data_IF_751469193088
#
_entry.id   IF_751469193088
#
_cell.length_a   1.000
_cell.length_b   1.000
_cell.length_c   1.000
_cell.angle_alpha   90.00
_cell.angle_beta   90.00
_cell.angle_gamma   90.00
#
_symmetry.space_group_name_H-M   'P 1'
#
loop_
_entity.id
_entity.type
_entity.pdbx_description
1 polymer ?
#
# COMPACT_ATOMS: atom_id res chain seq x y z
N UNK A 1 -12.43 11.81 12.15
CA UNK A 1 -12.11 10.21 11.87
C UNK A 1 -11.28 9.39 11.96
N UNK A 2 -11.49 8.01 12.87
CA UNK A 2 -10.69 7.69 13.39
C UNK A 2 -10.00 6.58 12.48
N UNK A 3 -8.81 6.39 13.24
CA UNK A 3 -7.52 5.48 12.47
C UNK A 3 -7.89 4.06 12.37
N UNK A 4 -7.84 3.63 11.52
CA UNK A 4 -7.97 2.27 11.88
C UNK A 4 -6.31 1.59 11.62
N UNK A 5 -5.13 2.30 10.76
CA UNK A 5 -3.51 1.89 11.02
C UNK A 5 -2.57 2.72 11.58
N UNK A 6 -1.34 2.78 12.20
CA UNK A 6 -0.69 4.35 12.89
C UNK A 6 0.36 3.36 12.59
N UNK A 7 1.68 3.95 11.82
CA UNK A 7 3.00 3.11 11.52
C UNK A 7 3.55 4.63 12.31
N UNK A 8 4.54 4.14 13.33
CA UNK A 8 5.44 4.71 13.63
C UNK A 8 7.04 4.82 13.93
N UNK A 9 7.91 5.57 13.08
CA UNK A 9 9.43 4.78 12.87
C UNK A 9 9.69 3.62 12.35
N UNK A 10 8.96 3.19 11.18
CA UNK A 10 8.84 1.84 11.30
C UNK A 10 10.28 1.30 10.88
N UNK A 11 11.31 0.33 10.79
CA UNK A 11 12.40 0.12 10.51
C UNK A 11 12.58 -1.74 10.27
N UNK A 12 12.74 -1.88 9.04
CA UNK A 12 12.56 -3.64 8.41
C UNK A 12 14.30 -3.49 7.79
N UNK A 13 15.15 -4.23 8.39
CA UNK A 13 16.54 -4.33 7.52
C UNK A 13 16.80 -6.22 6.92
N UNK A 14 17.60 -5.94 6.01
CA UNK A 14 17.97 -7.81 5.77
C UNK A 14 18.94 -7.62 5.93
N UNK A 15 19.59 -8.66 6.47
CA UNK A 15 20.94 -8.63 7.43
C UNK A 15 21.90 -9.77 5.55
N UNK A 16 22.10 -9.46 4.77
CA UNK A 16 22.28 -9.85 3.43
C UNK A 16 24.24 -10.17 3.53
N UNK A 17 24.54 -11.22 3.08
CA UNK A 17 26.39 -10.86 2.63
C UNK A 17 26.76 -9.78 2.42
N UNK A 18 26.37 -8.63 1.82
CA UNK A 18 26.91 -7.87 0.96
C UNK A 18 26.50 -6.31 2.42
N UNK A 19 26.03 -6.86 3.28
CA UNK A 19 25.82 -5.99 3.89
C UNK A 19 24.41 -5.79 4.87
N UNK A 20 24.31 -4.58 5.53
CA UNK A 20 22.68 -4.18 5.96
C UNK A 20 21.68 -3.31 4.59
N UNK A 21 21.00 -4.22 4.99
CA UNK A 21 19.82 -3.64 3.48
C UNK A 21 18.76 -3.11 4.66
N UNK A 22 18.72 -1.77 4.34
CA UNK A 22 17.68 -1.14 5.03
C UNK A 22 16.10 -0.88 4.18
N UNK A 23 15.44 -1.85 4.12
CA UNK A 23 14.67 -1.78 3.00
C UNK A 23 13.60 -0.70 3.64
N UNK A 24 13.36 -0.46 4.64
CA UNK A 24 11.88 0.82 5.58
C UNK A 24 12.81 1.12 6.52
N UNK A 25 13.70 2.86 6.55
CA UNK A 25 14.04 2.89 7.61
C UNK A 25 13.58 3.85 8.07
N UNK A 26 12.56 3.91 9.04
CA UNK A 26 11.94 5.53 9.88
C UNK A 26 10.94 5.59 9.31
N UNK A 27 10.21 4.91 8.53
CA UNK A 27 8.76 5.50 7.91
C UNK A 27 7.41 5.56 8.74
N UNK A 28 7.12 6.65 8.71
CA UNK A 28 5.49 7.10 9.35
C UNK A 28 4.41 7.56 8.81
N UNK A 29 3.08 6.89 9.28
CA UNK A 29 1.79 7.23 8.30
C UNK A 29 0.71 6.79 9.30
N UNK A 30 -0.56 7.61 9.09
CA UNK A 30 -1.87 6.75 9.29
C UNK A 30 -2.55 6.59 8.59
N UNK A 31 -3.43 5.76 8.37
CA UNK A 31 -4.45 5.51 7.42
C UNK A 31 -5.93 5.38 8.36
N UNK A 32 -6.58 6.17 7.55
CA UNK A 32 -8.17 6.40 8.31
C UNK A 32 -9.21 5.81 7.45
N UNK A 33 -10.83 5.22 8.66
CA UNK A 33 -11.34 4.59 8.31
C UNK A 33 -12.03 5.01 7.16
N UNK A 34 -12.31 3.87 5.75
CA UNK A 34 -12.82 4.49 4.75
C UNK A 34 -12.20 5.35 3.82
N UNK A 35 -10.44 5.41 4.29
CA UNK A 35 -9.88 5.86 3.22
C UNK A 35 -8.83 5.52 2.36
N UNK A 36 -8.37 5.56 1.24
CA UNK A 36 -7.08 5.24 0.43
C UNK A 36 -6.48 5.65 0.43
N UNK A 37 -5.13 4.92 0.96
CA UNK A 37 -3.67 5.70 1.74
C UNK A 37 -2.75 4.67 0.18
N UNK A 38 -2.22 5.70 -0.67
CA UNK A 38 -1.59 5.00 -2.02
C UNK A 38 -0.44 5.25 -1.97
N UNK A 39 0.90 4.08 -1.76
CA UNK A 39 2.09 3.64 -1.56
C UNK A 39 2.44 4.53 -2.89
N UNK A 40 3.64 5.08 -3.25
CA UNK A 40 4.63 5.00 -4.62
C UNK A 40 5.55 5.30 -4.53
N UNK A 41 6.51 4.56 -5.66
CA UNK A 41 7.86 4.80 -5.67
C UNK A 41 8.52 4.17 -7.00
N UNK A 42 9.83 4.09 -6.86
CA UNK A 42 10.49 3.31 -7.65
C UNK A 42 10.70 1.57 -7.57
N UNK A 43 10.50 0.47 -7.83
CA UNK A 43 10.65 -0.82 -7.69
C UNK A 43 12.12 -0.78 -6.60
N UNK A 44 12.16 -1.76 -6.16
CA UNK A 44 13.38 -1.24 -4.83
C UNK A 44 12.84 -1.11 -3.66
N UNK A 45 12.34 0.29 -3.22
CA UNK A 45 12.18 1.47 -2.30
C UNK A 45 11.66 1.40 -1.46
N UNK A 46 11.06 -0.24 -1.14
CA UNK A 46 10.64 -0.57 0.21
C UNK A 46 9.08 -0.80 0.46
N UNK A 47 8.28 -0.59 -0.58
CA UNK A 47 6.95 -0.38 -0.86
C UNK A 47 6.43 -2.19 -0.06
N UNK A 48 6.90 -3.04 -0.80
CA UNK A 48 6.30 -4.29 -0.54
C UNK A 48 6.63 -4.66 1.22
N UNK A 49 8.15 -4.20 1.45
CA UNK A 49 8.99 -4.45 2.45
C UNK A 49 7.67 -3.59 3.86
N UNK A 50 7.65 -2.85 3.65
CA UNK A 50 6.18 -1.82 4.35
C UNK A 50 5.40 -2.91 5.01
N UNK A 51 4.24 -3.31 3.94
CA UNK A 51 3.36 -3.87 3.89
C UNK A 51 3.40 -5.73 4.56
N UNK A 52 4.53 -6.45 4.04
CA UNK A 52 4.94 -7.43 4.75
C UNK A 52 5.35 -7.12 6.57
N UNK A 53 5.99 -6.14 6.46
CA UNK A 53 6.02 -5.37 7.91
C UNK A 53 5.00 -5.76 8.96
N UNK A 54 4.05 -4.92 8.17
CA UNK A 54 2.14 -4.80 8.78
C UNK A 54 1.71 -6.09 9.20
N UNK A 55 2.03 -7.34 8.45
CA UNK A 55 1.32 -8.61 8.76
C UNK A 55 2.50 -9.31 9.37
N UNK A 56 3.40 -9.15 10.15
CA UNK A 56 5.12 -9.51 10.36
C UNK A 56 5.17 -10.80 9.82
N UNK A 57 4.82 -10.98 7.83
CA UNK A 57 5.64 -11.70 7.27
C UNK A 57 6.60 -11.45 6.44
N UNK A 58 7.53 -10.53 7.17
CA UNK A 58 8.73 -10.24 6.20
C UNK A 58 9.75 -11.64 6.21
N UNK A 59 9.73 -11.77 5.18
CA UNK A 59 10.51 -13.08 4.56
C UNK A 59 12.83 -12.80 5.38
N UNK A 60 12.91 -14.12 5.61
CA UNK A 60 14.25 -14.36 5.87
C UNK A 60 15.53 -14.02 4.91
N UNK A 61 16.48 -13.04 5.29
CA UNK A 61 17.13 -12.88 6.33
C UNK A 61 16.66 -11.39 7.01
N UNK A 62 15.13 -10.73 6.61
CA UNK A 62 14.31 -9.77 6.78
C UNK A 62 14.28 -9.31 8.31
N UNK A 63 14.18 -8.53 9.08
CA UNK A 63 13.56 -7.99 10.32
C UNK A 63 12.70 -6.61 10.90
N UNK A 64 12.10 -6.89 11.67
CA UNK A 64 11.60 -5.19 11.90
C UNK A 64 12.69 -5.17 13.18
N UNK A 65 13.58 -3.75 13.54
CA UNK A 65 14.13 -3.58 14.24
C UNK A 65 14.26 -2.28 14.85
N UNK A 66 12.82 -1.68 15.03
CA UNK A 66 12.41 -0.89 15.27
C UNK A 66 11.31 -0.35 14.76
N UNK A 67 10.42 0.88 15.60
CA UNK A 67 8.83 1.54 15.25
C UNK A 67 8.38 0.58 15.90
N UNK A 68 6.81 0.78 15.78
CA UNK A 68 5.72 0.42 16.08
C UNK A 68 4.53 0.36 14.80
N UNK A 69 3.96 -0.69 15.40
CA UNK A 69 2.45 -1.01 14.06
C UNK A 69 1.64 -0.93 15.14
N UNK A 70 0.25 0.16 15.03
CA UNK A 70 -0.57 0.12 15.56
C UNK A 70 -1.48 0.14 15.34
N UNK A 71 -2.52 -0.85 15.61
CA UNK A 71 -4.05 -1.53 14.99
C UNK A 71 -4.67 -0.99 15.95
N UNK A 72 -5.85 0.21 15.26
CA UNK A 72 -6.91 0.26 16.09
C UNK A 72 -8.57 -0.14 16.07
N UNK A 73 -9.08 -0.78 17.17
CA UNK A 73 -10.18 -1.55 16.74
C UNK A 73 -11.52 -0.35 16.44
N UNK A 74 -12.27 -0.47 15.46
CA UNK A 74 -13.17 0.08 15.01
C UNK A 74 -14.40 -0.25 15.00
N UNK A 75 -14.63 -1.13 16.56
CA UNK A 75 -15.83 -1.21 17.35
C UNK A 75 -15.38 -0.98 18.54
N UNK A 76 -14.70 -0.75 19.11
CA UNK A 76 -14.39 -0.22 20.53
C UNK A 76 -13.19 0.45 20.32
N UNK A 77 -12.96 1.89 19.58
CA UNK A 77 -12.70 3.28 19.38
C UNK A 77 -11.76 3.42 20.83
N UNK A 78 -12.42 2.90 21.84
CA UNK A 78 -12.19 4.11 23.55
C UNK A 78 -11.15 2.57 23.28
N UNK A 79 -10.76 1.41 23.17
CA UNK A 79 -9.30 0.48 23.47
C UNK A 79 -7.97 1.04 23.16
N UNK A 80 -7.33 0.83 23.62
CA UNK A 80 -6.10 1.21 23.17
C UNK A 80 -5.43 0.06 22.29
N UNK A 81 -5.13 0.99 20.98
CA UNK A 81 -4.58 0.24 20.43
C UNK A 81 -3.48 -1.04 20.02
N UNK A 82 -3.52 -2.09 19.39
CA UNK A 82 -2.70 -3.18 19.50
C UNK A 82 -1.08 -3.29 18.60
N UNK A 83 -0.22 -2.67 19.45
CA UNK A 83 0.87 -2.84 18.81
C UNK A 83 1.31 -4.02 18.22
N UNK A 84 1.13 -4.21 16.38
CA UNK A 84 1.21 -5.65 16.47
C UNK A 84 2.90 -5.85 15.67
N UNK A 85 4.01 -4.94 16.24
CA UNK A 85 5.21 -5.10 16.59
C UNK A 85 5.62 -5.92 18.04
N UNK A 86 5.09 -5.97 18.64
CA UNK A 86 5.22 -6.86 20.08
C UNK A 86 5.01 -8.52 19.59
N UNK A 87 3.58 -8.79 18.77
CA UNK A 87 3.12 -9.97 18.87
C UNK A 87 4.34 -10.70 18.31
N UNK A 88 4.31 -12.47 18.62
CA UNK A 88 4.58 -13.16 17.97
C UNK A 88 4.57 -13.60 16.32
N UNK A 89 5.37 -13.38 15.55
CA UNK A 89 5.19 -13.30 14.29
C UNK A 89 4.55 -14.75 14.06
N UNK A 90 4.55 -16.04 14.65
CA UNK A 90 3.95 -17.36 14.41
C UNK A 90 2.57 -17.51 15.61
N UNK A 91 2.43 -16.44 16.04
CA UNK A 91 1.79 -16.20 17.73
C UNK A 91 -0.02 -16.46 17.37
N UNK A 92 -0.83 -17.23 18.05
CA UNK A 92 -2.04 -16.88 17.88
C UNK A 92 -2.92 -15.85 17.66
N UNK A 93 -2.34 -14.74 18.33
CA UNK A 93 -2.98 -13.12 18.27
C UNK A 93 -2.52 -12.61 16.57
N UNK A 94 -1.37 -12.72 16.18
CA UNK A 94 -1.12 -12.44 14.68
C UNK A 94 -1.65 -12.88 13.89
N UNK A 95 -2.14 -14.33 13.68
CA UNK A 95 -3.28 -14.97 13.10
C UNK A 95 -4.74 -14.47 13.24
N UNK A 96 -5.17 -14.15 14.28
CA UNK A 96 -6.33 -13.60 14.45
C UNK A 96 -6.34 -12.36 13.48
N UNK A 97 -5.65 -11.61 13.22
CA UNK A 97 -5.88 -10.58 12.71
C UNK A 97 -5.43 -10.77 11.01
N UNK A 98 -4.43 -11.36 10.74
CA UNK A 98 -4.14 -11.78 9.46
C UNK A 98 -5.42 -13.06 8.87
N UNK A 99 -5.77 -11.92 7.62
CA UNK A 99 -7.29 -12.39 7.07
C UNK A 99 -8.34 -11.73 7.75
N UNK A 100 -8.42 -11.69 8.91
CA UNK A 100 -9.52 -11.52 9.66
C UNK A 100 -9.72 -10.06 10.33
N UNK A 101 -8.87 -9.41 10.40
CA UNK A 101 -8.70 -7.58 10.04
C UNK A 101 -7.96 -7.24 9.39
N UNK A 102 -7.10 -7.49 9.01
CA UNK A 102 -6.07 -6.97 7.74
C UNK A 102 -6.05 -7.90 6.93
N UNK A 103 -5.80 -7.71 5.60
CA UNK A 103 -6.16 -8.94 4.18
C UNK A 103 -5.16 -8.25 3.26
N UNK A 104 -4.40 -9.03 2.70
CA UNK A 104 -3.11 -8.26 1.78
C UNK A 104 -4.15 -9.47 0.44
N UNK A 105 -3.95 -8.34 -0.55
CA UNK A 105 -3.39 -9.11 -1.88
C UNK A 105 -2.08 -8.92 -2.07
N UNK A 106 -1.80 -10.38 -2.95
CA UNK A 106 0.27 -9.92 -3.36
C UNK A 106 0.31 -9.78 -4.85
N UNK A 107 1.45 -9.30 -4.96
CA UNK A 107 1.69 -8.72 -6.44
C UNK A 107 1.72 -9.50 -7.01
N UNK A 108 1.78 -11.06 -6.86
CA UNK A 108 1.47 -11.84 -8.44
C UNK A 108 0.20 -13.15 -7.96
N UNK A 109 -0.57 -12.86 -8.81
CA UNK A 109 -1.82 -13.59 -8.73
C UNK A 109 -2.14 -15.48 -9.24
N UNK A 110 -0.55 -15.45 -9.95
CA UNK A 110 -0.60 -16.65 -10.57
C UNK A 110 0.13 -17.62 -9.11
N UNK A 111 0.89 -16.97 -8.13
CA UNK A 111 1.10 -17.96 -6.92
C UNK A 111 1.21 -17.58 -5.80
N UNK A 112 -0.61 -16.62 -5.85
CA UNK A 112 -1.18 -16.85 -4.41
C UNK A 112 -1.81 -17.83 -4.60
N UNK A 113 -2.62 -18.03 -5.49
CA UNK A 113 -3.72 -19.37 -5.11
C UNK A 113 -2.93 -20.78 -5.74
N UNK A 114 -3.38 -21.34 -4.62
CA UNK A 114 -2.72 -23.00 -4.38
C UNK A 114 -3.32 -23.86 -5.56
N UNK A 115 -2.38 -24.20 -6.47
CA UNK A 115 -2.51 -24.91 -7.71
C UNK A 115 -3.36 -26.41 -7.41
N UNK A 116 -3.66 -27.08 -5.79
CA UNK A 116 -3.86 -28.27 -5.49
C UNK A 116 -4.95 -28.13 -5.06
N UNK A 117 -6.08 -26.97 -4.07
CA UNK A 117 -7.21 -26.27 -4.10
C UNK A 117 -7.90 -25.76 -4.66
N UNK A 118 -9.89 -26.46 -4.71
CA UNK A 118 -10.20 -25.80 -5.48
C UNK A 118 -10.56 -23.96 -4.51
N UNK A 119 -11.09 -23.54 -5.38
CA UNK A 119 -11.02 -21.81 -5.44
C UNK A 119 -11.92 -22.32 -3.93
N UNK A 120 -12.96 -22.67 -4.00
CA UNK A 120 -14.06 -22.52 -3.06
C UNK A 120 -13.23 -22.75 -1.42
N UNK A 121 -12.70 -24.34 -1.54
CA UNK A 121 -12.12 -24.64 -0.58
C UNK A 121 -10.65 -23.29 0.06
N UNK A 122 -10.27 -22.41 -0.96
CA UNK A 122 -9.35 -21.45 0.09
C UNK A 122 -10.47 -20.42 0.26
N UNK A 123 -11.12 -20.06 -0.37
CA UNK A 123 -11.89 -19.10 -0.08
C UNK A 123 -12.54 -19.75 1.52
N UNK A 124 -13.27 -20.97 1.45
CA UNK A 124 -13.93 -21.24 2.73
C UNK A 124 -12.74 -21.48 4.19
N UNK A 125 -11.57 -21.72 3.32
CA UNK A 125 -10.72 -21.37 4.42
C UNK A 125 -10.45 -20.57 5.97
N UNK A 126 -10.24 -19.37 4.71
CA UNK A 126 -10.26 -17.78 5.82
C UNK A 126 -11.74 -17.78 6.78
N UNK A 127 -12.39 -18.50 5.79
CA UNK A 127 -13.95 -17.98 6.82
C UNK A 127 -14.29 -18.84 7.35
N UNK A 128 -13.71 -20.34 7.68
CA UNK A 128 -13.56 -21.39 9.29
C UNK A 128 -12.92 -20.74 9.56
N UNK A 129 -11.36 -20.13 9.42
CA UNK A 129 -10.72 -19.82 10.46
C UNK A 129 -11.22 -18.77 11.13
N UNK A 130 -12.19 -17.33 10.55
CA UNK A 130 -12.29 -15.99 11.32
C UNK A 130 -13.79 -15.75 11.68
N UNK A 131 -14.98 -17.05 10.92
CA UNK A 131 -15.93 -16.42 11.03
C UNK A 131 -17.20 -17.16 11.62
N UNK A 132 -16.86 -18.52 10.74
CA UNK A 132 -18.09 -20.27 11.12
C UNK A 132 -16.99 -21.20 11.29
N UNK A 133 -17.79 -22.28 11.65
CA UNK A 133 -17.18 -23.46 12.10
C UNK A 133 -17.96 -24.43 11.43
N UNK A 134 -19.33 -23.69 10.42
CA UNK A 134 -20.32 -24.69 9.79
C UNK A 134 -19.18 -24.79 8.60
N UNK A 135 -19.05 -25.60 7.94
CA UNK A 135 -18.95 -25.95 6.29
C UNK A 135 -20.03 -25.31 5.54
N UNK A 136 -21.12 -25.50 5.84
CA UNK A 136 -22.52 -25.45 4.86
C UNK A 136 -22.48 -23.91 4.65
N UNK A 137 -22.41 -22.89 5.99
CA UNK A 137 -22.26 -21.27 5.97
C UNK A 137 -20.90 -21.02 5.28
N UNK A 138 -19.56 -21.41 6.09
CA UNK A 138 -18.61 -21.20 4.71
C UNK A 138 -18.98 -21.13 3.26
N UNK A 139 -19.21 -22.51 3.03
CA UNK A 139 -19.80 -22.63 1.36
C UNK A 139 -20.64 -21.69 0.69
N UNK A 140 -21.70 -21.06 1.57
CA UNK A 140 -23.11 -20.18 0.89
C UNK A 140 -22.15 -18.86 1.27
N UNK A 141 -21.34 -18.65 2.53
CA UNK A 141 -20.81 -16.99 2.27
C UNK A 141 -19.73 -16.86 1.49
N UNK A 142 -18.90 -18.02 0.72
CA UNK A 142 -18.26 -17.78 -0.32
C UNK A 142 -18.81 -17.85 -1.66
N UNK A 143 -19.81 -18.79 -2.22
CA UNK A 143 -20.51 -18.18 -2.74
C UNK A 143 -21.10 -16.53 -3.26
N UNK A 144 -21.67 -16.09 -1.87
CA UNK A 144 -21.70 -14.72 -1.88
C UNK A 144 -20.79 -13.70 -2.07
N UNK A 145 -19.73 -13.84 -1.83
CA UNK A 145 -18.50 -12.97 -2.65
C UNK A 145 -17.68 -13.51 -3.91
N UNK A 146 -18.25 -14.60 -4.67
CA UNK A 146 -17.80 -14.74 -6.13
C UNK A 146 -19.15 -13.78 -6.26
N UNK A 147 -20.52 -14.21 -6.18
CA UNK A 147 -21.21 -13.23 -6.72
C UNK A 147 -20.76 -11.62 -6.44
N UNK A 148 -20.41 -11.37 -5.65
CA UNK A 148 -19.86 -10.14 -5.15
C UNK A 148 -18.98 -9.00 -5.80
N UNK A 149 -17.83 -9.98 -6.03
CA UNK A 149 -16.79 -9.85 -6.96
C UNK A 149 -17.29 -10.19 -8.47
N UNK A 150 -18.64 -10.47 -9.19
CA UNK A 150 -18.90 -10.37 -10.74
C UNK A 150 -18.54 -11.55 -11.23
N UNK A 151 -18.09 -12.56 -10.29
CA UNK A 151 -17.71 -14.20 -11.36
C UNK A 151 -19.20 -14.95 -11.44
N UNK A 152 -19.16 -15.13 -12.75
CA UNK A 152 -20.25 -15.80 -13.73
C UNK A 152 -20.68 -17.33 -13.07
N UNK A 153 -21.56 -17.77 -13.08
CA UNK A 153 -21.78 -19.33 -12.53
C UNK A 153 -20.98 -19.53 -11.13
N UNK A 154 -21.02 -18.84 -10.47
CA UNK A 154 -20.23 -18.80 -9.26
C UNK A 154 -20.00 -20.39 -8.37
N UNK A 155 -21.18 -21.28 -8.64
CA UNK A 155 -21.33 -22.19 -8.07
C UNK A 155 -20.21 -23.30 -8.66
N UNK A 156 -20.15 -23.52 -9.61
CA UNK A 156 -19.42 -23.96 -10.43
C UNK A 156 -17.87 -23.96 -10.33
N UNK A 157 -18.18 -22.33 -10.43
CA UNK A 157 -15.97 -22.19 -10.23
C UNK A 157 -15.70 -22.03 -8.76
N UNK A 158 -16.69 -22.32 -7.70
CA UNK A 158 -16.31 -22.69 -6.21
C UNK A 158 -15.51 -24.71 -6.69
N UNK A 159 -16.20 -25.15 -7.09
CA UNK A 159 -15.43 -26.17 -7.63
C UNK A 159 -14.26 -26.62 -8.29
N UNK A 160 -13.65 -25.60 -9.25
CA UNK A 160 -12.99 -25.48 -10.30
C UNK A 160 -11.30 -25.02 -9.54
N UNK A 161 -10.24 -25.36 -10.46
CA UNK A 161 -9.35 -25.13 -9.74
C UNK A 161 -8.63 -23.66 -10.36
N UNK A 162 -7.45 -22.81 -10.23
CA UNK A 162 -7.05 -22.13 -10.43
C UNK A 162 -6.39 -22.39 -11.69
N UNK A 163 -5.88 -22.99 -11.97
CA UNK A 163 -5.40 -23.11 -13.45
C UNK A 163 -6.59 -23.56 -15.05
N UNK A 164 -7.75 -23.23 -14.11
CA UNK A 164 -8.56 -23.60 -15.27
C UNK A 164 -9.90 -22.40 -15.39
N UNK A 165 -8.68 -21.63 -14.61
CA UNK A 165 -9.48 -19.51 -14.78
C UNK A 165 -8.36 -19.24 -15.39
N UNK A 166 -9.40 -17.86 -16.18
CA UNK A 166 -8.55 -16.76 -17.06
C UNK A 166 -7.66 -16.02 -15.90
N UNK A 167 -6.79 -15.12 -16.27
CA UNK A 167 -5.95 -14.44 -15.46
C UNK A 167 -7.72 -13.20 -14.28
N UNK A 168 -7.94 -12.33 -15.34
CA UNK A 168 -8.65 -11.83 -14.60
C UNK A 168 -9.73 -12.57 -13.61
N UNK A 169 -10.48 -13.79 -13.89
CA UNK A 169 -10.91 -14.41 -13.01
C UNK A 169 -10.30 -14.93 -11.73
N UNK A 170 -9.18 -15.19 -11.67
CA UNK A 170 -8.00 -15.30 -10.62
C UNK A 170 -8.07 -14.49 -9.89
N UNK A 171 -8.06 -13.04 -10.74
CA UNK A 171 -7.87 -11.92 -9.72
C UNK A 171 -8.85 -11.62 -9.06
N UNK A 172 -10.56 -11.66 -9.41
CA UNK A 172 -11.30 -11.81 -8.88
C UNK A 172 -11.95 -12.81 -7.76
N UNK A 173 -11.05 -13.83 -7.77
CA UNK A 173 -11.11 -14.95 -6.69
C UNK A 173 -10.28 -14.24 -5.48
N UNK A 174 -8.59 -14.05 -5.98
CA UNK A 174 -7.82 -13.59 -4.84
C UNK A 174 -8.59 -12.21 -4.50
N UNK A 175 -9.45 -11.08 -4.82
CA UNK A 175 -10.15 -9.97 -4.23
C UNK A 175 -11.53 -10.85 -3.13
N UNK A 176 -12.05 -12.02 -4.00
CA UNK A 176 -13.28 -12.19 -3.02
C UNK A 176 -12.42 -13.28 -1.45
N UNK A 177 -11.38 -13.76 -1.89
CA UNK A 177 -10.53 -14.31 -1.20
C UNK A 177 -10.16 -13.52 0.09
N UNK A 178 -9.41 -12.40 -0.17
CA UNK A 178 -8.78 -11.20 0.59
C UNK A 178 -10.17 -10.62 1.64
N UNK A 179 -11.14 -10.44 1.24
CA UNK A 179 -12.47 -9.21 1.29
C UNK A 179 -13.40 -10.77 2.14
N UNK A 180 -13.51 -12.25 2.36
CA UNK A 180 -14.34 -13.20 2.81
C UNK A 180 -14.72 -12.44 3.93
N UNK A 181 -13.44 -12.48 5.14
CA UNK A 181 -13.41 -11.90 6.45
C UNK A 181 -13.97 -10.53 6.58
N UNK A 182 -14.72 -9.36 5.51
CA UNK A 182 -14.39 -8.50 5.89
C UNK A 182 -13.59 -7.53 6.54
N UNK A 183 -12.57 -7.10 5.96
CA UNK A 183 -11.03 -6.85 7.01
C UNK A 183 -11.60 -5.44 7.17
N UNK A 184 -11.06 -5.11 7.96
CA UNK A 184 -11.21 -3.26 8.21
C UNK A 184 -9.99 -2.83 7.52
N UNK A 185 -8.75 -3.09 7.13
CA UNK A 185 -8.00 -3.27 6.08
C UNK A 185 -7.44 -3.90 5.51
N UNK A 186 -7.50 -3.68 4.01
CA UNK A 186 -7.30 -4.24 2.66
C UNK A 186 -5.39 -3.28 2.42
N UNK A 187 -4.46 -4.34 2.34
CA UNK A 187 -3.43 -4.06 1.68
C UNK A 187 -3.09 -4.81 0.37
N UNK A 188 -3.35 -4.04 -0.60
CA UNK A 188 -3.71 -4.26 -2.47
C UNK A 188 -2.23 -3.34 -2.62
N UNK A 189 -1.02 -4.92 -2.64
CA UNK A 189 0.27 -4.31 -3.13
C UNK A 189 0.22 -5.31 -5.29
N UNK A 190 0.22 -4.39 -5.64
CA UNK A 190 0.25 -4.06 -7.30
C UNK A 190 -0.85 -5.07 -7.80
N UNK A 191 -2.11 -4.61 -7.20
CA UNK A 191 -3.20 -6.19 -7.43
C UNK A 191 -3.17 -5.75 -9.21
N UNK A 192 -3.08 -5.51 -9.95
CA UNK A 192 -3.53 -4.97 -11.30
C UNK A 192 -2.20 -5.52 -11.88
N UNK A 193 -1.25 -5.46 -11.99
CA UNK A 193 0.30 -5.79 -12.10
C UNK A 193 -0.32 -6.69 -13.28
N UNK A 194 -0.26 -6.85 -14.58
CA UNK A 194 -0.22 -8.27 -15.43
C UNK A 194 -1.31 -7.86 -16.41
N UNK A 195 -2.58 -7.39 -15.58
CA UNK A 195 -3.56 -7.10 -16.59
C UNK A 195 -3.56 -6.16 -17.37
N UNK A 196 -4.49 -6.22 -18.31
CA UNK A 196 -5.03 -5.59 -19.47
C UNK A 196 -5.85 -4.40 -19.29
N UNK A 197 -5.11 -3.17 -19.56
CA UNK A 197 -6.08 -1.97 -19.54
C UNK A 197 -7.76 -2.02 -18.67
N UNK A 198 -8.22 -2.61 -19.65
CA UNK A 198 -9.60 -2.67 -19.69
C UNK A 198 -10.29 -3.77 -18.25
N UNK A 199 -9.31 -4.46 -17.85
CA UNK A 199 -9.68 -5.92 -16.73
C UNK A 199 -8.99 -5.02 -15.42
N UNK A 200 -8.45 -4.09 -15.45
CA UNK A 200 -7.09 -3.49 -14.72
C UNK A 200 -8.70 -2.23 -14.46
N UNK A 201 -9.13 -1.04 -15.22
CA UNK A 201 -10.48 -0.48 -14.47
C UNK A 201 -11.61 -1.07 -13.86
N UNK A 202 -11.60 -2.24 -14.30
CA UNK A 202 -13.11 -3.07 -14.00
C UNK A 202 -13.11 -3.30 -12.23
N UNK A 203 -11.36 -4.04 -11.87
CA UNK A 203 -11.04 -4.58 -11.09
C UNK A 203 -10.96 -3.17 -9.98
N UNK A 204 -10.51 -1.73 -10.44
CA UNK A 204 -10.28 -0.44 -9.53
C UNK A 204 -12.18 -0.10 -9.44
N UNK A 205 -12.90 -0.84 -10.25
CA UNK A 205 -13.96 -0.21 -9.90
C UNK A 205 -14.27 -0.88 -8.46
N UNK A 206 -14.23 -2.39 -9.12
CA UNK A 206 -15.17 -3.52 -8.27
C UNK A 206 -14.00 -3.02 -6.70
N UNK A 207 -13.22 -2.65 -6.31
CA UNK A 207 -12.50 -2.84 -5.27
C UNK A 207 -13.41 -1.26 -4.48
N UNK A 208 -13.54 -0.11 -5.45
CA UNK A 208 -14.37 1.10 -4.77
C UNK A 208 -15.42 1.00 -4.22
N UNK A 209 -16.13 -0.19 -4.88
CA UNK A 209 -17.27 -0.52 -4.80
C UNK A 209 -17.40 -1.20 -3.61
N UNK A 210 -16.64 -2.44 -3.37
CA UNK A 210 -16.42 -3.36 -2.28
C UNK A 210 -16.07 -2.27 -0.59
N UNK A 211 -15.31 -1.46 -1.19
CA UNK A 211 -14.52 0.28 -0.40
C UNK A 211 -15.86 0.34 0.76
N UNK A 212 -16.75 0.73 -0.11
CA UNK A 212 -17.94 1.67 0.32
C UNK A 212 -18.80 0.55 0.82
N UNK A 213 -19.24 -0.31 0.10
CA UNK A 213 -19.96 -1.09 1.02
C UNK A 213 -19.93 -2.03 2.11
N UNK A 214 -18.07 -2.24 2.40
CA UNK A 214 -17.81 -2.71 3.19
C UNK A 214 -17.17 -1.96 4.45
N UNK A 215 -17.00 -0.46 4.27
CA UNK A 215 -16.49 0.45 4.80
C UNK A 215 -15.13 0.45 5.33
N UNK A 216 -14.24 -0.48 4.52
CA UNK A 216 -12.90 -1.06 5.04
C UNK A 216 -11.63 0.38 4.39
N UNK A 217 -10.66 0.03 5.15
CA UNK A 217 -9.96 1.29 4.59
C UNK A 217 -8.84 0.23 3.35
N UNK A 218 -8.24 1.32 2.51
CA UNK A 218 -7.21 0.26 1.33
C UNK A 218 -5.98 1.14 1.56
N UNK A 219 -4.95 0.18 2.02
CA UNK A 219 -3.29 0.51 1.13
C UNK A 219 -3.15 0.06 0.05
N UNK A 220 -2.72 0.80 -0.84
CA UNK A 220 -2.98 0.54 -2.58
C UNK A 220 -1.69 1.01 -2.80
N UNK A 221 -0.44 0.25 -3.42
CA UNK A 221 1.35 -0.11 -3.68
C UNK A 221 0.78 -0.46 -4.98
N UNK A 222 1.23 0.50 -5.39
CA UNK A 222 2.13 0.88 -6.95
C UNK A 222 2.58 1.41 -7.62
N UNK A 223 3.55 1.65 -9.08
CA UNK A 223 3.98 2.17 -9.01
C UNK A 223 3.44 2.94 -10.72
N UNK A 224 2.48 2.11 -11.06
CA UNK A 224 1.41 3.24 -11.71
C UNK A 224 0.73 4.49 -11.39
N UNK A 225 1.09 5.72 -11.67
CA UNK A 225 0.45 6.84 -10.62
C UNK A 225 -0.95 7.15 -11.42
N UNK A 226 -1.33 6.66 -12.68
CA UNK A 226 -2.44 6.76 -13.42
C UNK A 226 -3.76 6.29 -12.79
N UNK A 227 -3.09 4.70 -12.16
CA UNK A 227 -4.14 3.90 -10.96
C UNK A 227 -4.38 4.97 -9.64
N UNK A 228 -3.19 5.33 -8.83
CA UNK A 228 -2.81 6.23 -7.93
C UNK A 228 -4.15 7.47 -8.27
N UNK A 229 -4.27 8.14 -8.98
CA UNK A 229 -4.46 9.30 -9.48
C UNK A 229 -6.30 9.21 -9.46
N UNK A 230 -6.81 7.50 -9.29
CA UNK A 230 -8.20 7.02 -9.74
C UNK A 230 -8.69 6.67 -8.09
N UNK A 231 -7.57 5.87 -7.70
CA UNK A 231 -8.46 5.70 -6.73
C UNK A 231 -7.77 5.92 -4.72
N UNK A 232 -6.82 6.48 -4.96
CA UNK A 232 -6.25 7.30 -3.52
C UNK A 232 -6.68 8.65 -3.42
N UNK A 233 -6.80 8.72 -1.61
CA UNK A 233 -7.17 9.84 -1.20
C UNK A 233 -6.03 10.70 -0.71
N UNK A 234 -5.38 10.19 -0.35
CA UNK A 234 -3.78 10.63 0.16
C UNK A 234 -2.92 9.60 -0.58
N UNK A 235 -1.41 10.86 -0.81
CA UNK A 235 -0.58 9.70 -1.03
C UNK A 235 0.75 9.36 -0.37
N UNK A 236 1.47 8.52 -0.17
CA UNK A 236 2.69 8.81 0.39
C UNK A 236 4.01 8.45 -0.69
N UNK A 237 4.73 9.10 -1.05
CA UNK A 237 6.03 8.52 -2.10
C UNK A 237 7.24 8.03 -1.43
N UNK A 238 7.49 7.05 -1.54
CA UNK A 238 8.94 6.38 -0.96
C UNK A 238 9.64 6.58 -1.65
N UNK A 239 11.13 6.87 -1.91
CA UNK A 239 12.55 6.41 -1.95
C UNK A 239 13.47 5.92 -0.95
N UNK A 240 14.57 4.96 -1.42
CA UNK A 240 15.36 4.24 -0.64
C UNK A 240 14.74 3.70 0.89
N UNK A 241 13.75 3.31 1.21
CA UNK A 241 13.31 3.08 2.92
C UNK A 241 12.56 4.06 3.23
N UNK A 242 12.47 4.87 2.80
CA UNK A 242 12.05 6.62 3.46
C UNK A 242 11.00 7.44 2.74
N UNK A 243 9.97 7.80 3.41
CA UNK A 243 8.90 8.54 3.02
C UNK A 243 9.62 9.68 2.72
N UNK A 244 9.70 10.41 1.36
CA UNK A 244 10.53 11.56 0.70
C UNK A 244 9.49 12.65 0.93
N UNK A 245 8.16 12.55 0.81
CA UNK A 245 6.85 13.68 0.80
C UNK A 245 5.51 12.67 0.78
N UNK A 246 4.34 13.42 1.44
CA UNK A 246 3.28 13.19 1.75
C UNK A 246 1.73 14.03 1.72
N UNK A 247 0.95 13.72 1.16
CA UNK A 247 0.14 14.30 0.98
C UNK A 247 -1.38 14.07 0.64
N UNK A 248 -2.54 15.03 0.45
CA UNK A 248 -2.92 14.82 -0.53
C UNK A 248 -3.05 14.67 -1.47
N UNK A 249 -3.95 13.32 -2.73
CA UNK A 249 -3.85 13.50 -3.87
C UNK A 249 -3.69 14.37 -4.60
N UNK A 250 -4.47 15.74 -4.63
CA UNK A 250 -4.57 17.14 -5.22
C UNK A 250 -2.67 17.75 -5.08
N UNK A 251 -2.57 17.48 -3.38
CA UNK A 251 -1.06 18.01 -3.43
C UNK A 251 -0.25 17.29 -3.98
N UNK A 252 0.21 16.44 -3.96
CA UNK A 252 1.19 15.47 -4.50
C UNK A 252 1.13 15.83 -6.28
N UNK A 253 -0.35 15.47 -7.01
CA UNK A 253 -0.05 15.50 -8.26
C UNK A 253 -0.44 17.14 -9.40
N UNK A 254 -0.58 17.81 -7.98
CA UNK A 254 -0.69 19.63 -8.40
C UNK A 254 0.33 20.13 -8.23
N UNK A 255 1.03 19.57 -6.98
CA UNK A 255 1.84 20.79 -6.19
C UNK A 255 2.97 20.43 -5.80
N UNK A 256 3.53 18.61 -6.47
CA UNK A 256 4.97 17.93 -5.64
C UNK A 256 6.06 18.53 -5.17
N UNK A 257 6.39 18.91 -3.94
CA UNK A 257 7.26 19.49 -3.17
C UNK A 257 8.82 18.70 -3.78
N UNK A 258 9.02 17.75 -3.11
CA UNK A 258 10.30 16.98 -3.60
C UNK A 258 10.53 16.82 -4.93
N UNK A 259 11.51 17.27 -5.28
CA UNK A 259 12.34 16.71 -6.50
C UNK A 259 12.09 16.15 -7.05
N UNK A 260 12.28 14.51 -6.68
CA UNK A 260 11.77 13.45 -7.05
C UNK A 260 10.60 13.14 -7.14
N UNK A 261 9.51 13.40 -6.16
CA UNK A 261 7.96 13.70 -6.60
C UNK A 261 8.02 14.19 -8.09
N UNK A 262 8.47 15.24 -8.15
CA UNK A 262 8.01 16.25 -9.15
C UNK A 262 8.63 15.43 -10.47
N UNK A 263 9.87 14.85 -10.65
CA UNK A 263 10.18 14.39 -11.77
C UNK A 263 9.31 12.77 -11.95
N UNK A 264 8.80 12.05 -11.19
CA UNK A 264 8.30 10.67 -11.15
C UNK A 264 6.62 11.57 -11.60
N UNK A 265 6.23 12.53 -11.66
CA UNK A 265 5.01 13.38 -11.79
C UNK A 265 5.13 13.37 -13.58
N UNK A 266 6.10 14.07 -13.97
CA UNK A 266 6.81 14.37 -15.18
C UNK A 266 7.45 13.77 -16.18
N UNK A 267 7.03 12.14 -15.65
CA UNK A 267 7.50 11.02 -16.90
C UNK A 267 5.91 10.56 -16.54
N UNK A 268 4.40 10.68 -16.24
CA UNK A 268 3.58 10.29 -16.55
C UNK A 268 3.02 10.86 -18.00
N UNK A 269 3.32 9.54 -19.12
CA UNK A 269 2.20 10.32 -20.59
C UNK A 269 1.26 11.31 -20.35
N UNK A 270 0.95 12.17 -20.63
CA UNK A 270 0.17 13.20 -20.66
C UNK A 270 -0.55 12.76 -21.97
N UNK A 271 -2.17 12.39 -21.84
CA UNK A 271 -3.14 12.14 -23.32
C UNK A 271 -3.02 13.81 -23.99
N UNK A 272 -2.96 14.48 -23.12
CA UNK A 272 -2.41 15.89 -23.95
C UNK A 272 -1.60 15.77 -25.38
N UNK A 273 -1.70 15.95 -26.86
CA UNK A 273 -0.67 16.60 -27.01
C UNK A 273 0.11 17.46 -26.80
N UNK A 274 1.49 17.07 -26.50
CA UNK A 274 2.32 18.29 -26.00
C UNK A 274 3.10 18.85 -27.29
N UNK A 275 2.21 19.89 -27.85
CA UNK A 275 2.34 20.73 -28.75
C UNK A 275 3.99 20.84 -29.13
N UNK A 276 4.53 20.85 -28.25
CA UNK A 276 6.09 20.98 -28.56
C UNK A 276 7.05 20.30 -28.54
N UNK A 277 6.61 18.99 -28.80
CA UNK A 277 7.61 17.37 -29.32
C UNK A 277 8.95 17.42 -28.12
N UNK A 278 8.65 17.74 -26.77
CA UNK A 278 9.63 17.27 -25.98
C UNK A 278 9.54 15.99 -25.54
N UNK A 279 10.57 14.96 -25.31
CA UNK A 279 10.88 13.83 -25.31
C UNK A 279 10.28 13.87 -23.20
N UNK A 280 9.91 12.63 -23.00
CA UNK A 280 9.20 12.57 -21.69
C UNK A 280 10.57 12.28 -20.68
N UNK A 281 10.55 13.16 -19.74
CA UNK A 281 11.31 13.69 -18.62
C UNK A 281 11.89 12.27 -18.05
N UNK A 282 13.13 11.74 -18.41
CA UNK A 282 13.09 10.64 -17.28
C UNK A 282 13.99 10.50 -16.45
N UNK A 283 13.74 10.35 -15.06
CA UNK A 283 15.01 10.34 -14.02
C UNK A 283 15.92 9.62 -13.99
N UNK A 284 17.11 10.94 -13.80
CA UNK A 284 18.67 10.11 -14.66
C UNK A 284 19.09 9.48 -13.62
N UNK A 285 19.66 8.08 -14.14
CA UNK A 285 20.57 6.94 -13.37
C UNK A 285 19.64 5.92 -12.47
N UNK A 286 20.13 5.09 -11.98
CA UNK A 286 19.57 3.95 -11.74
C UNK A 286 19.43 4.19 -9.88
N UNK A 287 18.29 3.51 -9.67
CA UNK A 287 17.92 3.27 -7.44
C UNK A 287 19.00 2.85 -7.04
N UNK A 288 19.89 3.17 -6.41
CA UNK A 288 21.62 2.88 -5.71
C UNK A 288 20.62 1.71 -4.72
N UNK A 289 21.41 0.72 -4.39
CA UNK A 289 20.89 -0.65 -3.19
C UNK A 289 21.15 -0.03 -1.72
N UNK A 290 20.25 0.37 -0.94
CA UNK A 290 20.71 1.19 0.27
C UNK A 290 21.44 -0.08 1.26
N UNK A 291 22.62 0.48 0.73
CA UNK A 291 23.72 -1.03 1.53
C UNK A 291 24.56 -0.22 2.20
N UNK A 292 25.01 0.01 3.13
CA UNK A 292 26.02 0.83 3.71
C UNK A 292 25.79 2.82 3.27
N UNK A 293 24.90 3.10 2.84
CA UNK A 293 24.55 4.42 2.51
C UNK A 293 24.81 5.46 3.41
N UNK A 294 25.63 6.16 3.51
CA UNK A 294 25.88 6.92 4.90
C UNK A 294 24.86 8.03 5.12
N UNK A 295 24.38 8.39 6.21
CA UNK A 295 23.63 9.56 6.57
C UNK A 295 23.43 11.04 5.50
N UNK A 296 22.39 10.68 4.94
CA UNK A 296 22.79 11.70 3.59
C UNK A 296 21.13 11.55 3.12
N UNK A 297 21.08 12.63 2.29
CA UNK A 297 19.80 12.63 1.29
C UNK A 297 19.64 11.59 0.38
N UNK A 298 18.76 10.55 0.46
CA UNK A 298 18.97 9.59 -0.50
C UNK A 298 18.79 9.80 -2.12
N UNK A 299 18.27 10.96 -2.08
CA UNK A 299 17.88 11.17 -3.58
C UNK A 299 19.07 12.51 -4.07
N UNK A 300 20.23 12.53 -3.26
CA UNK A 300 20.97 13.75 -3.59
C UNK A 300 21.66 13.39 -4.53
N UNK A 301 22.10 12.03 -5.31
CA UNK A 301 22.92 11.53 -6.24
C UNK A 301 22.07 12.01 -7.71
N UNK A 302 20.75 11.79 -7.46
CA UNK A 302 19.84 11.84 -8.69
C UNK A 302 19.14 13.20 -8.87
N UNK A 303 19.18 14.22 -7.90
CA UNK A 303 18.45 15.71 -7.35
C UNK A 303 19.29 16.52 -8.50
N UNK A 304 18.41 17.12 -9.74
CA UNK A 304 18.70 18.11 -9.96
C UNK A 304 18.91 19.52 -9.43
N UNK A 305 18.53 19.35 -8.31
CA UNK A 305 18.83 21.25 -7.42
C UNK A 305 19.59 21.02 -5.80
N UNK A 306 20.40 19.61 -5.82
CA UNK A 306 21.01 19.16 -4.95
C UNK A 306 21.92 20.16 -4.05
N UNK A 307 22.04 20.80 -2.53
CA UNK A 307 22.95 21.32 -2.10
C UNK A 307 24.27 20.80 -1.82
N UNK A 308 25.10 20.94 -2.37
CA UNK A 308 26.30 20.62 -2.05
C UNK A 308 26.67 20.73 -0.57
N UNK A 309 27.47 20.19 0.47
CA UNK A 309 27.88 20.49 1.46
C UNK A 309 26.85 19.82 2.86
N UNK A 310 25.31 19.63 2.03
CA UNK A 310 23.89 19.45 3.18
C UNK A 310 23.16 18.35 2.54
N UNK A 311 22.67 18.14 1.30
CA UNK A 311 22.25 16.88 0.67
C UNK A 311 23.35 15.50 0.84
N UNK A 312 24.71 15.92 1.20
CA UNK A 312 26.05 14.57 1.29
C UNK A 312 25.83 14.56 2.45
N UNK A 313 25.51 15.07 3.71
CA UNK A 313 26.26 15.02 4.82
C UNK A 313 25.03 14.70 5.78
N UNK A 314 23.42 15.25 5.85
CA UNK A 314 22.45 15.04 6.52
C UNK A 314 21.16 13.99 5.66
N UNK A 315 20.42 13.69 6.82
CA UNK A 315 19.05 13.40 6.25
C UNK A 315 17.94 14.21 6.89
N UNK A 316 17.66 14.80 5.55
CA UNK A 316 15.78 15.87 5.89
C UNK A 316 15.10 14.88 6.22
N UNK A 317 14.66 15.92 7.34
CA UNK A 317 13.65 15.39 8.53
C UNK A 317 12.15 15.77 7.53
N UNK A 318 11.42 14.83 7.81
CA UNK A 318 9.91 14.83 7.12
C UNK A 318 8.91 16.35 8.17
N UNK A 319 8.49 17.20 7.43
CA UNK A 319 8.20 18.42 7.89
C UNK A 319 7.22 18.81 7.01
N UNK A 320 5.95 19.35 7.79
CA UNK A 320 4.78 19.86 7.25
C UNK A 320 4.81 21.43 6.65
N UNK A 321 4.31 21.64 5.44
CA UNK A 321 4.47 23.13 5.06
C UNK A 321 2.88 23.37 4.32
N UNK A 322 2.19 23.00 5.51
CA UNK A 322 0.81 23.69 5.44
C UNK A 322 0.07 22.48 4.67
N UNK A 323 -1.31 22.52 5.70
CA UNK A 323 -2.53 21.48 5.15
C UNK A 323 -2.03 19.82 5.68
N UNK A 324 -1.49 20.00 5.95
CA UNK A 324 -0.42 18.15 6.11
C UNK A 324 0.01 17.99 4.67
N UNK A 325 0.99 18.95 3.96
CA UNK A 325 1.67 18.43 2.70
C UNK A 325 3.20 17.93 3.81
N UNK A 326 3.34 17.25 3.74
CA UNK A 326 4.35 16.53 4.13
C UNK A 326 5.79 16.79 2.90
N UNK A 327 6.99 17.15 3.46
CA UNK A 327 8.13 16.99 2.39
C UNK A 327 9.46 16.75 3.34
N UNK A 328 10.52 16.00 2.82
CA UNK A 328 11.47 15.72 3.86
C UNK A 328 13.12 16.26 2.48
N UNK A 329 13.24 17.33 2.34
CA UNK A 329 13.76 18.31 1.47
C UNK A 329 14.19 19.42 1.92
N UNK A 330 15.89 19.70 2.03
CA UNK A 330 16.37 20.48 2.47
C UNK A 330 16.01 22.30 1.76
N UNK A 331 15.39 21.98 0.54
CA UNK A 331 14.96 23.14 -0.45
C UNK A 331 13.91 23.85 0.84
N UNK A 332 13.51 23.47 1.61
CA UNK A 332 12.11 23.89 2.51
C UNK A 332 12.57 24.56 4.26
N UNK A 333 14.17 24.26 4.28
CA UNK A 333 14.76 25.13 5.94
C UNK A 333 14.57 23.44 6.37
N UNK A 334 15.69 23.62 7.23
CA UNK A 334 16.16 22.67 9.01
C UNK A 334 15.03 22.87 10.14
N UNK A 335 14.04 23.82 9.92
CA UNK A 335 13.15 24.92 11.28
C UNK A 335 13.06 23.05 12.03
N UNK A 336 13.64 23.28 13.12
CA UNK A 336 13.76 22.38 14.46
C UNK A 336 11.81 22.17 14.91
N UNK A 337 11.29 21.80 14.37
CA UNK A 337 9.72 21.19 14.57
C UNK A 337 9.68 20.06 15.26
N UNK A 338 9.55 20.36 16.60
CA UNK A 338 8.84 18.77 17.18
C UNK A 338 8.23 17.55 16.74
N UNK A 339 8.39 16.56 16.56
CA UNK A 339 7.35 15.67 16.42
C UNK A 339 6.22 16.26 15.64
N UNK A 340 6.22 15.94 13.99
CA UNK A 340 4.99 16.51 13.18
C UNK A 340 3.49 15.20 13.52
N UNK A 341 2.92 15.50 14.29
CA UNK A 341 1.60 14.78 14.01
C UNK A 341 0.94 15.15 12.56
N UNK A 342 0.91 13.52 12.36
CA UNK A 342 0.30 13.29 10.75
C UNK A 342 -0.77 13.67 10.79
N UNK A 343 -1.19 14.38 10.09
CA UNK A 343 -2.75 15.29 9.81
C UNK A 343 -3.74 14.33 9.24
N UNK A 344 -4.90 14.92 10.01
CA UNK A 344 -6.31 13.73 9.63
C UNK A 344 -6.51 14.42 8.25
N UNK A 345 -6.40 13.75 7.12
CA UNK A 345 -7.31 14.29 5.97
C UNK A 345 -8.65 14.23 5.73
N UNK A 346 -8.76 15.56 4.83
CA UNK A 346 -10.25 16.22 4.60
C UNK A 346 -10.69 14.90 3.68
N UNK A 347 -11.73 14.28 3.67
CA UNK A 347 -12.61 13.75 3.02
C UNK A 347 -13.11 14.14 1.55
N UNK A 348 -12.65 13.80 0.34
CA UNK A 348 -13.66 14.17 -1.41
C UNK A 348 -15.01 13.74 -0.98
N UNK A 349 -15.55 14.87 -0.77
CA UNK A 349 -17.42 14.74 -1.59
C UNK A 349 -17.31 14.31 -3.22
N UNK A 350 -17.14 12.96 -3.49
CA UNK A 350 -17.51 12.94 -4.99
C UNK A 350 -18.67 13.04 -5.26
N UNK A 351 -18.55 14.04 -5.77
CA UNK A 351 -19.92 14.99 -6.34
C UNK A 351 -20.14 13.94 -7.66
N UNK A 352 -21.72 12.99 -7.49
CA UNK A 352 -22.42 12.37 -8.68
C UNK A 352 -22.07 13.53 -9.65
N UNK A 353 -21.68 13.50 -10.56
CA UNK A 353 -22.08 14.08 -12.39
C UNK A 353 -23.12 13.67 -11.98
N UNK A 354 -24.45 14.30 -12.24
CA UNK A 354 -25.95 14.67 -12.83
C UNK A 354 -25.34 14.99 -14.54
N UNK A 355 -25.95 14.23 -15.23
CA UNK A 355 -25.46 14.37 -16.41
C UNK A 355 -25.62 13.00 -17.38
#
# INVERSE_FOLDING_TARGET
>A
MNKVLEVRDLRTYYYTYEGVLKAVDGISYSIMQGQTLGIIGESGCGKSASSQSILRIVPSPGKIVGGQILLYDQEHPEKEPQDLTQMDPRGKEIRKIRGGRISMIFQEPMTSLSPLHTVGNQIMEAILLHQTKDRKEAEERAYEMLVKVGIGNPRERLQEYPHQLSGGIRQRVMIAMALSCHPSLLIADEPTTALDVTVQAQVLELMKELQSELGMSIQYITHDLGVIGEVADYVAVMYLGKIVEMGSLEQIFRNPLHPYTDRLMKSIPSLRKRKDGRKLESISGTVPIPIGIPPSCGFAGRCPVRKSGKCDCAVPKLTDRGDGHLVSCFLYGDEEEDSVEIPKPKRKKWGRSEG
#
